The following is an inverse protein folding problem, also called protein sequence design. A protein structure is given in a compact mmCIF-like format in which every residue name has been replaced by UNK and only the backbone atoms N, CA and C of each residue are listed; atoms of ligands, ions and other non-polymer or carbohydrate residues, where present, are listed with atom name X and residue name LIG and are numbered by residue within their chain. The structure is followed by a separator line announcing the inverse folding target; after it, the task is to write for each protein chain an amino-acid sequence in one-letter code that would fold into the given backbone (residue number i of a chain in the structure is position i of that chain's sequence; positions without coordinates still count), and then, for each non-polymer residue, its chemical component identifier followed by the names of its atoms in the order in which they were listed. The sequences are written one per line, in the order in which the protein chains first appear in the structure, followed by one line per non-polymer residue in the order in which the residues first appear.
data_IF_172173746751
#
_entry.id   IF_172173746751
#
_cell.length_a   1.000
_cell.length_b   1.000
_cell.length_c   1.000
_cell.angle_alpha   90.00
_cell.angle_beta   90.00
_cell.angle_gamma   90.00
#
_symmetry.space_group_name_H-M   'P 1'
#
loop_
_entity.id
_entity.type
_entity.pdbx_description
1 polymer ?
#
# COMPACT_ATOMS: atom_id res chain seq x y z
N UNK A 1 37.85 -5.75 -41.82
CA UNK A 1 36.27 -4.95 -41.85
C UNK A 1 35.32 -5.47 -41.32
N UNK A 2 35.02 -6.55 -42.19
CA UNK A 2 33.58 -6.94 -41.73
C UNK A 2 33.22 -7.85 -40.65
N UNK A 3 34.07 -8.35 -40.03
CA UNK A 3 34.86 -9.06 -38.90
C UNK A 3 34.33 -8.07 -38.03
N UNK A 4 34.94 -6.78 -37.92
CA UNK A 4 34.87 -5.93 -36.76
C UNK A 4 33.70 -5.13 -36.52
N UNK A 5 32.72 -5.18 -38.08
CA UNK A 5 31.46 -4.94 -37.95
C UNK A 5 30.33 -5.54 -37.38
N UNK A 6 30.92 -7.18 -37.38
CA UNK A 6 29.85 -8.43 -37.01
C UNK A 6 29.92 -7.97 -35.71
N UNK A 7 31.25 -7.66 -34.82
CA UNK A 7 31.30 -7.98 -33.22
C UNK A 7 31.01 -6.45 -33.03
N UNK A 8 30.59 -4.97 -33.76
CA UNK A 8 30.06 -3.94 -33.52
C UNK A 8 28.48 -4.30 -33.31
N UNK A 9 27.91 -4.94 -33.91
CA UNK A 9 26.23 -5.04 -34.08
C UNK A 9 26.05 -6.29 -32.95
N UNK A 10 26.47 -6.98 -32.77
CA UNK A 10 26.82 -7.93 -31.72
C UNK A 10 26.68 -7.07 -30.45
N UNK A 11 27.94 -6.46 -29.80
CA UNK A 11 27.87 -5.20 -29.00
C UNK A 11 26.52 -4.58 -28.72
N UNK A 12 26.31 -4.03 -29.94
CA UNK A 12 24.90 -2.71 -29.59
C UNK A 12 23.95 -3.55 -29.37
N UNK A 13 23.41 -4.96 -30.73
CA UNK A 13 22.38 -5.85 -30.14
C UNK A 13 22.23 -6.26 -28.43
N UNK A 14 23.49 -6.30 -27.84
CA UNK A 14 23.01 -6.87 -26.46
C UNK A 14 22.96 -6.04 -25.39
N UNK A 15 23.44 -4.50 -25.54
CA UNK A 15 23.51 -3.52 -25.11
C UNK A 15 21.85 -2.97 -24.90
N UNK A 16 21.28 -3.34 -25.66
CA UNK A 16 19.86 -2.50 -26.26
C UNK A 16 18.84 -3.81 -25.44
N UNK A 17 19.54 -5.39 -25.53
CA UNK A 17 18.48 -6.18 -24.93
C UNK A 17 18.48 -5.68 -23.50
N UNK A 18 20.01 -5.91 -23.31
CA UNK A 18 20.21 -5.57 -21.57
C UNK A 18 19.15 -4.81 -20.70
N UNK A 19 19.26 -3.38 -21.59
CA UNK A 19 18.79 -2.47 -20.89
C UNK A 19 16.91 -2.39 -21.12
N UNK A 20 16.30 -3.11 -22.30
CA UNK A 20 14.78 -3.30 -22.37
C UNK A 20 14.40 -4.38 -21.30
N UNK A 21 15.29 -5.82 -20.91
CA UNK A 21 15.23 -6.35 -19.85
C UNK A 21 15.03 -6.37 -18.70
N UNK A 22 16.28 -4.99 -18.23
CA UNK A 22 16.45 -4.14 -16.99
C UNK A 22 14.64 -3.14 -17.07
N UNK A 23 14.89 -2.41 -18.06
CA UNK A 23 13.14 -1.79 -18.16
C UNK A 23 12.01 -2.68 -17.56
N UNK A 24 11.82 -3.75 -18.30
CA UNK A 24 10.79 -4.43 -18.02
C UNK A 24 10.83 -5.16 -16.69
N UNK A 25 11.94 -5.67 -15.85
CA UNK A 25 11.93 -6.11 -14.97
C UNK A 25 11.80 -4.86 -13.61
N UNK A 26 12.74 -4.42 -13.85
CA UNK A 26 12.25 -2.69 -12.86
C UNK A 26 10.90 -2.34 -12.92
N UNK A 27 9.98 -2.63 -13.82
CA UNK A 27 8.66 -1.97 -13.93
C UNK A 27 8.03 -2.82 -13.37
N UNK A 28 7.88 -4.09 -13.19
CA UNK A 28 7.00 -5.23 -12.27
C UNK A 28 7.51 -4.92 -10.93
N UNK A 29 8.65 -4.42 -10.95
CA UNK A 29 9.45 -4.82 -9.54
C UNK A 29 8.72 -3.54 -8.64
N UNK A 30 8.78 -2.37 -9.25
CA UNK A 30 8.26 -1.12 -8.82
C UNK A 30 6.48 -1.19 -8.57
N UNK A 31 5.91 -1.99 -9.81
CA UNK A 31 4.44 -1.81 -9.48
C UNK A 31 4.04 -2.85 -8.10
N UNK A 32 4.85 -3.97 -7.97
CA UNK A 32 4.27 -5.09 -6.54
C UNK A 32 4.98 -3.74 -5.78
N UNK A 33 5.44 -3.49 -5.36
CA UNK A 33 5.95 -2.67 -4.14
C UNK A 33 5.06 -1.17 -4.04
N UNK A 34 4.47 -0.19 -5.33
CA UNK A 34 3.61 0.44 -5.28
C UNK A 34 2.76 -0.32 -4.59
N UNK A 35 2.20 -1.49 -5.60
CA UNK A 35 0.39 -1.90 -4.65
C UNK A 35 0.78 -2.51 -3.00
N UNK A 36 1.78 -2.82 -3.05
CA UNK A 36 1.78 -3.21 -1.42
C UNK A 36 1.97 -2.15 -0.28
N UNK A 37 2.55 -1.18 -0.74
CA UNK A 37 2.95 0.11 -0.20
C UNK A 37 0.90 0.78 -0.41
N UNK A 38 -0.02 0.63 -0.99
CA UNK A 38 -1.46 0.51 -1.13
C UNK A 38 -2.45 -0.13 -0.27
N UNK A 39 -1.15 -1.47 -0.21
CA UNK A 39 -2.22 -2.66 1.23
C UNK A 39 -1.60 -1.83 2.64
N UNK A 40 -0.69 -1.59 2.20
CA UNK A 40 -0.26 -1.39 3.83
C UNK A 40 -0.79 0.38 4.33
N UNK A 41 -1.17 1.13 3.10
CA UNK A 41 -1.75 2.43 3.57
C UNK A 41 -3.63 1.72 3.98
N UNK A 42 -3.85 0.62 3.17
CA UNK A 42 -5.33 0.99 3.45
C UNK A 42 -5.15 -0.05 5.43
N UNK A 43 -4.38 -0.77 5.19
CA UNK A 43 -4.36 -1.17 6.68
C UNK A 43 -4.00 0.47 7.69
N UNK A 44 -2.83 0.67 7.84
CA UNK A 44 -3.18 2.24 8.27
C UNK A 44 -4.40 3.32 8.31
N UNK A 45 -4.84 3.14 6.93
CA UNK A 45 -6.23 4.02 7.47
C UNK A 45 -7.72 3.32 8.61
N UNK A 46 -7.37 1.74 8.29
CA UNK A 46 -8.15 1.40 9.17
C UNK A 46 -7.74 1.25 10.68
N UNK A 47 -6.54 1.35 10.76
CA UNK A 47 -6.01 1.23 12.13
C UNK A 47 -6.22 2.83 12.78
N UNK A 48 -5.79 3.70 11.88
CA UNK A 48 -6.33 5.01 12.41
C UNK A 48 -7.48 5.13 13.22
N UNK A 49 -8.80 4.96 11.92
CA UNK A 49 -10.48 4.77 12.14
C UNK A 49 -10.58 4.01 13.11
N UNK A 50 -10.00 2.88 14.24
CA UNK A 50 -10.31 2.21 15.63
C UNK A 50 -10.02 2.96 16.45
N UNK A 51 -8.28 3.40 16.36
CA UNK A 51 -7.25 4.15 17.37
C UNK A 51 -6.92 5.58 17.46
N UNK A 52 -7.36 6.14 16.28
CA UNK A 52 -7.84 7.74 16.09
C UNK A 52 -6.13 8.19 16.03
N UNK A 53 -5.51 7.19 15.66
CA UNK A 53 -3.22 6.87 15.40
C UNK A 53 -3.47 6.43 14.71
N UNK A 54 -2.40 6.85 14.02
CA UNK A 54 -1.32 5.85 13.14
C UNK A 54 -0.44 5.18 13.67
N UNK A 55 -0.21 3.97 13.15
CA UNK A 55 0.76 2.99 13.90
C UNK A 55 2.21 3.22 13.27
N UNK A 56 2.77 3.70 14.36
CA UNK A 56 4.33 4.12 14.28
C UNK A 56 5.10 2.77 13.78
N UNK A 57 4.94 1.39 13.93
CA UNK A 57 5.82 0.77 13.56
C UNK A 57 5.03 -0.63 12.85
N UNK A 58 5.59 -1.96 12.83
CA UNK A 58 4.72 -2.92 12.25
C UNK A 58 4.06 -3.99 12.67
N UNK A 59 5.08 -3.67 13.81
CA UNK A 59 4.59 -5.31 15.03
C UNK A 59 2.85 -4.45 15.27
N UNK A 60 2.81 -3.36 15.77
CA UNK A 60 1.70 -2.87 15.73
C UNK A 60 0.06 -3.00 15.07
N UNK A 61 0.69 -2.74 13.62
CA UNK A 61 0.12 -2.53 12.56
C UNK A 61 0.18 -4.01 11.84
N UNK A 62 0.56 -4.39 12.30
CA UNK A 62 0.37 -6.96 12.03
C UNK A 62 -0.68 -7.38 13.30
N UNK A 63 0.22 -6.75 14.48
CA UNK A 63 -1.07 -7.24 15.72
C UNK A 63 -2.73 -7.04 15.68
N UNK A 64 -2.76 -5.73 15.02
CA UNK A 64 -4.00 -4.85 14.44
C UNK A 64 -4.59 -5.91 13.27
N UNK A 65 -3.66 -6.24 12.25
CA UNK A 65 -4.15 -6.92 11.13
C UNK A 65 -5.20 -8.63 11.41
N UNK A 66 -4.11 -9.59 12.59
CA UNK A 66 -3.96 -10.41 13.01
C UNK A 66 -5.34 -10.99 13.64
N UNK A 67 -4.82 -9.64 14.91
CA UNK A 67 -5.71 -10.57 15.98
C UNK A 67 -6.86 -9.41 16.69
N UNK A 68 -7.12 -8.48 16.05
CA UNK A 68 -7.95 -7.48 15.97
C UNK A 68 -9.56 -7.40 15.02
N UNK A 69 -10.58 -6.93 15.57
CA UNK A 69 -11.84 -6.71 14.85
C UNK A 69 -12.21 -5.48 15.04
N UNK A 70 -12.95 -5.02 13.53
CA UNK A 70 -13.91 -3.73 13.26
C UNK A 70 -15.40 -4.07 13.69
N UNK A 71 -15.41 -2.85 14.42
CA UNK A 71 -16.98 -2.85 14.92
C UNK A 71 -17.72 -2.41 13.24
N UNK A 72 -18.59 -2.52 12.70
CA UNK A 72 -19.70 -2.52 11.62
C UNK A 72 -21.06 -2.44 12.51
N UNK A 73 -21.83 -1.01 11.66
CA UNK A 73 -22.90 -1.04 11.85
C UNK A 73 -24.10 -1.58 11.28
N UNK A 74 -24.28 -2.68 11.34
CA UNK A 74 -25.59 -3.45 10.63
C UNK A 74 -26.71 -2.70 10.56
N UNK A 75 -27.31 -2.10 9.68
CA UNK A 75 -29.04 -2.02 9.60
C UNK A 75 -29.47 -3.38 8.84
N UNK A 76 -30.82 -3.69 9.66
CA UNK A 76 -31.75 -4.46 9.40
C UNK A 76 -32.96 -4.50 9.09
N UNK A 77 -33.79 -4.40 7.92
CA UNK A 77 -34.53 -3.81 7.99
C UNK A 77 -34.59 -2.96 6.62
N UNK A 78 -36.12 -2.46 6.20
CA UNK A 78 -36.47 -1.83 4.66
C UNK A 78 -36.72 -0.26 5.23
N UNK A 79 -35.93 1.10 4.75
CA UNK A 79 -36.87 2.19 5.01
C UNK A 79 -37.79 2.56 3.70
N UNK A 80 -38.39 2.83 4.41
CA UNK A 80 -39.95 3.01 3.11
C UNK A 80 -39.15 4.27 2.08
N UNK A 81 -39.87 4.55 1.36
CA UNK A 81 -39.40 5.95 0.66
C UNK A 81 -39.92 7.27 1.44
N UNK A 82 -41.10 6.67 1.78
CA UNK A 82 -41.65 8.18 2.62
C UNK A 82 -41.20 8.45 3.80
N UNK A 83 -40.15 7.64 4.61
CA UNK A 83 -39.82 8.18 5.92
C UNK A 83 -38.13 8.25 5.50
N UNK A 84 -37.58 9.06 6.74
CA UNK A 84 -36.44 9.13 6.91
C UNK A 84 -35.61 8.10 7.50
N UNK A 85 -33.93 7.56 7.29
CA UNK A 85 -33.67 6.21 8.31
C UNK A 85 -33.91 6.72 9.54
N UNK A 86 -33.67 7.85 10.16
CA UNK A 86 -34.07 7.97 11.67
C UNK A 86 -35.41 7.84 11.82
N UNK A 87 -36.73 8.30 11.07
CA UNK A 87 -38.20 7.86 11.41
C UNK A 87 -37.98 6.54 11.08
N UNK A 88 -38.06 6.18 10.08
CA UNK A 88 -37.47 4.18 10.36
C UNK A 88 -37.39 3.57 11.14
N UNK A 89 -35.66 4.55 11.89
CA UNK A 89 -35.32 3.91 13.59
C UNK A 89 -36.36 4.01 14.67
N UNK A 90 -36.67 5.11 14.58
CA UNK A 90 -37.36 5.35 15.52
C UNK A 90 -39.10 4.85 15.68
N UNK A 91 -39.70 4.41 14.53
CA UNK A 91 -40.80 3.33 14.18
C UNK A 91 -40.27 1.74 14.28
N UNK A 92 -38.94 1.97 14.53
CA UNK A 92 -38.57 0.15 14.63
C UNK A 92 -39.07 -0.59 13.57
N UNK A 93 -38.61 0.17 12.50
CA UNK A 93 -39.02 -0.54 11.05
C UNK A 93 -37.29 -1.00 10.51
N UNK A 94 -36.37 -0.49 11.04
CA UNK A 94 -35.49 -0.95 10.58
C UNK A 94 -34.60 -1.05 12.15
N UNK A 95 -33.15 -2.09 12.35
CA UNK A 95 -32.85 -2.05 13.74
C UNK A 95 -31.33 -1.67 13.03
N UNK A 96 -30.62 -0.97 14.08
CA UNK A 96 -28.97 -1.14 14.33
C UNK A 96 -28.51 -2.09 14.76
N UNK A 97 -27.59 -2.83 14.13
CA UNK A 97 -26.50 -3.77 15.31
C UNK A 97 -25.41 -3.73 14.73
N UNK A 98 -24.28 -3.88 16.34
CA UNK A 98 -22.92 -3.74 16.28
C UNK A 98 -22.39 -5.42 16.09
N UNK A 99 -21.96 -5.96 14.64
CA UNK A 99 -21.24 -6.13 14.61
C UNK A 99 -19.78 -6.35 14.37
N UNK A 100 -18.84 -7.55 14.82
CA UNK A 100 -17.49 -7.43 14.63
C UNK A 100 -16.75 -8.23 13.69
N UNK A 101 -15.87 -7.34 12.74
CA UNK A 101 -15.54 -8.33 11.79
C UNK A 101 -13.87 -8.37 12.03
N UNK A 102 -13.06 -9.87 11.63
CA UNK A 102 -12.08 -9.47 11.71
C UNK A 102 -11.31 -8.35 10.98
N UNK A 103 -10.23 -7.56 11.46
CA UNK A 103 -9.56 -6.76 10.48
C UNK A 103 -9.31 -6.96 8.67
N UNK A 104 -7.87 -8.34 8.85
CA UNK A 104 -7.72 -8.34 8.06
C UNK A 104 -8.92 -8.76 6.57
N UNK A 105 -9.94 -9.14 7.05
CA UNK A 105 -11.57 -9.83 6.31
C UNK A 105 -12.15 -8.02 5.77
N UNK A 106 -12.06 -7.20 6.60
CA UNK A 106 -13.00 -5.75 6.79
C UNK A 106 -11.91 -5.53 5.77
N UNK A 107 -10.76 -5.13 6.14
CA UNK A 107 -9.90 -4.26 5.37
C UNK A 107 -9.62 -5.02 3.77
N UNK A 108 -9.22 -5.88 3.33
CA UNK A 108 -9.21 -7.18 2.39
C UNK A 108 -10.39 -7.26 1.59
N UNK A 109 -11.33 -6.90 1.93
CA UNK A 109 -12.69 -6.93 1.34
C UNK A 109 -12.75 -7.17 -0.16
N UNK A 110 -14.23 -7.81 -0.47
CA UNK A 110 -13.94 -7.88 -2.11
C UNK A 110 -13.71 -6.32 -2.89
N UNK A 111 -14.37 -5.93 -2.60
CA UNK A 111 -14.60 -3.71 -3.03
C UNK A 111 -13.33 -3.70 -3.37
N UNK A 112 -12.49 -4.00 -1.87
CA UNK A 112 -10.90 -3.70 -2.30
C UNK A 112 -9.85 -4.85 -3.16
N UNK A 113 -10.35 -5.52 -3.23
CA UNK A 113 -9.65 -6.68 -3.79
C UNK A 113 -10.35 -6.51 -5.14
N UNK A 114 -10.98 -6.06 -5.68
CA UNK A 114 -11.26 -5.70 -7.10
C UNK A 114 -10.63 -5.00 -7.76
N UNK A 115 -10.47 -3.52 -6.61
CA UNK A 115 -9.61 -2.49 -7.84
C UNK A 115 -7.98 -2.46 -7.27
N UNK A 116 -7.63 -3.43 -6.69
CA UNK A 116 -6.09 -4.24 -6.12
C UNK A 116 -5.64 -4.47 -7.87
N UNK A 117 -4.19 -4.11 -8.01
CA UNK A 117 -3.47 -4.59 -8.89
C UNK A 117 -3.61 -5.98 -9.16
N UNK A 118 -4.65 -6.88 -9.96
CA UNK A 118 -4.46 -8.57 -10.03
C UNK A 118 -3.13 -9.25 -10.58
N UNK A 119 -1.82 -8.17 -11.13
CA UNK A 119 -0.76 -8.65 -11.51
C UNK A 119 -0.05 -9.10 -10.63
N UNK A 120 0.02 -8.62 -8.94
CA UNK A 120 0.86 -9.09 -7.47
C UNK A 120 -0.05 -9.46 -6.32
N UNK A 121 0.01 -10.59 -6.34
CA UNK A 121 0.08 -11.65 -4.47
C UNK A 121 -0.06 -10.68 -4.04
N UNK A 122 -1.54 -11.12 -2.98
CA UNK A 122 -1.99 -9.97 -2.13
C UNK A 122 -0.75 -11.31 -0.62
N UNK A 123 0.36 -11.07 -0.12
CA UNK A 123 0.96 -11.45 1.07
C UNK A 123 0.80 -10.81 2.52
N UNK A 124 -0.43 -11.04 2.76
CA UNK A 124 -0.74 -10.55 4.34
C UNK A 124 0.62 -10.61 5.39
N UNK A 125 0.56 -11.78 5.55
CA UNK A 125 1.85 -11.91 6.67
C UNK A 125 3.03 -11.70 6.49
N UNK A 126 3.19 -11.40 4.93
CA UNK A 126 4.78 -10.58 4.41
C UNK A 126 4.53 -8.96 4.49
N UNK A 127 3.75 -8.39 4.81
CA UNK A 127 3.25 -7.04 4.05
C UNK A 127 3.75 -5.91 4.72
N UNK A 128 4.89 -6.32 5.65
CA UNK A 128 6.15 -5.71 6.09
C UNK A 128 7.43 -5.68 5.71
N UNK A 129 7.43 -6.32 4.59
CA UNK A 129 8.70 -6.80 4.07
C UNK A 129 8.90 -6.54 2.39
N UNK A 130 9.90 -6.11 2.25
CA UNK A 130 10.45 -5.45 0.46
C UNK A 130 10.33 -6.73 -0.18
N UNK A 131 9.45 -6.60 -1.65
CA UNK A 131 9.55 -8.07 -2.43
C UNK A 131 10.97 -8.06 -2.89
N UNK A 132 11.32 -9.66 -2.85
CA UNK A 132 12.73 -10.03 -3.44
C UNK A 132 13.94 -9.58 -2.35
N UNK A 133 13.56 -9.33 -1.31
CA UNK A 133 14.55 -9.15 -0.31
C UNK A 133 14.73 -10.40 0.27
N UNK A 134 16.33 -10.49 1.01
CA UNK A 134 16.07 -11.42 2.18
C UNK A 134 15.19 -10.53 3.38
N UNK A 135 14.41 -10.71 3.64
CA UNK A 135 13.24 -10.23 4.62
C UNK A 135 13.37 -8.55 5.06
N UNK A 136 14.14 -7.73 4.25
CA UNK A 136 14.35 -6.39 4.65
C UNK A 136 12.73 -5.73 4.70
N UNK A 137 12.65 -4.76 5.73
CA UNK A 137 11.02 -4.04 6.28
C UNK A 137 11.16 -3.00 5.24
N UNK A 138 10.20 -2.42 5.05
CA UNK A 138 9.86 -1.08 4.50
C UNK A 138 10.19 -0.11 5.80
N UNK A 139 10.86 0.87 6.07
CA UNK A 139 10.63 1.94 6.86
C UNK A 139 9.34 2.17 7.50
N UNK A 140 8.81 2.59 8.51
CA UNK A 140 7.09 2.73 8.63
C UNK A 140 7.74 4.24 10.47
N UNK A 141 6.75 5.36 9.89
CA UNK A 141 7.37 6.28 10.92
C UNK A 141 5.41 6.86 11.07
N UNK A 142 5.41 7.51 11.78
CA UNK A 142 4.04 8.21 12.10
C UNK A 142 3.96 9.32 13.15
N UNK A 143 3.72 10.59 13.23
CA UNK A 143 3.34 11.32 14.06
C UNK A 143 2.50 12.72 14.46
N UNK A 144 2.65 13.97 14.41
CA UNK A 144 1.75 14.86 14.80
C UNK A 144 2.35 16.15 14.11
N UNK A 145 1.68 16.16 12.92
CA UNK A 145 2.12 17.99 12.57
C UNK A 145 1.03 19.12 13.04
N UNK A 146 1.63 20.16 13.05
CA UNK A 146 0.94 21.26 13.27
C UNK A 146 0.79 22.01 11.83
N UNK A 147 -0.68 22.08 11.60
CA UNK A 147 -1.02 22.88 9.97
C UNK A 147 -1.84 23.59 10.45
N UNK A 148 -1.62 25.12 10.35
CA UNK A 148 -2.70 26.02 10.61
C UNK A 148 -3.21 25.98 11.92
N UNK A 149 -2.62 26.04 13.09
CA UNK A 149 -3.29 25.77 14.62
C UNK A 149 -4.07 24.38 14.31
N UNK A 150 -3.71 23.68 13.72
CA UNK A 150 -4.78 22.28 13.99
C UNK A 150 -3.39 21.01 13.70
N UNK A 151 -3.94 19.89 14.43
CA UNK A 151 -2.59 19.31 14.74
C UNK A 151 -3.19 17.84 13.66
N UNK A 152 -2.49 17.54 13.26
CA UNK A 152 -2.64 16.94 12.11
C UNK A 152 -2.10 15.83 12.17
N UNK A 153 -2.76 14.37 12.38
CA UNK A 153 -1.54 12.88 12.16
C UNK A 153 -1.11 12.72 11.17
N UNK A 154 -0.05 12.31 10.76
CA UNK A 154 0.50 12.17 9.36
C UNK A 154 1.49 10.71 9.49
N UNK A 155 1.66 9.55 8.69
CA UNK A 155 2.58 8.62 8.76
C UNK A 155 3.24 8.52 7.24
N UNK A 156 4.32 8.10 7.60
CA UNK A 156 5.24 7.69 5.85
C UNK A 156 5.38 6.27 6.04
N UNK A 157 5.55 4.99 5.42
CA UNK A 157 6.04 3.96 4.71
C UNK A 157 6.51 4.22 3.20
N UNK A 158 7.92 3.93 3.22
CA UNK A 158 8.83 3.78 2.56
C UNK A 158 10.44 2.89 1.83
N UNK A 159 10.63 2.94 1.06
CA UNK A 159 11.46 2.15 0.97
C UNK A 159 12.50 2.41 -0.28
N UNK A 160 13.71 2.55 -0.40
CA UNK A 160 14.77 2.96 -1.01
C UNK A 160 14.93 2.13 -2.34
N UNK A 161 14.76 2.80 -3.60
CA UNK A 161 14.78 2.16 -4.49
C UNK A 161 16.23 0.94 -4.85
N UNK A 162 17.31 1.27 -4.29
CA UNK A 162 17.95 0.44 -4.33
C UNK A 162 17.18 -0.87 -3.86
N UNK A 163 16.66 -0.85 -2.45
CA UNK A 163 15.89 -2.26 -2.09
C UNK A 163 14.79 -2.68 -2.93
N UNK A 164 14.04 -1.82 -3.71
CA UNK A 164 13.21 -2.33 -4.59
C UNK A 164 14.26 -3.25 -5.75
N UNK A 165 14.71 -2.67 -6.57
CA UNK A 165 15.64 -2.77 -7.86
C UNK A 165 16.74 -4.21 -7.16
N UNK A 166 16.87 -4.87 -6.00
CA UNK A 166 17.52 -5.44 -5.57
C UNK A 166 17.70 -6.81 -6.19
N UNK A 167 18.64 -6.95 -7.04
CA UNK A 167 19.64 -8.24 -8.13
C UNK A 167 19.13 -7.95 -9.37
N UNK A 168 18.85 -6.56 -9.51
CA UNK A 168 18.47 -6.01 -11.01
C UNK A 168 19.71 -5.22 -11.09
N UNK A 169 20.81 -5.56 -12.51
CA UNK A 169 21.50 -4.33 -13.03
C UNK A 169 21.18 -3.03 -12.90
N UNK A 170 20.76 -2.60 -11.73
CA UNK A 170 20.31 -0.96 -12.05
C UNK A 170 21.86 0.30 -11.73
N UNK A 171 22.88 -0.30 -12.18
CA UNK A 171 24.52 0.84 -11.97
C UNK A 171 24.18 1.26 -13.40
N UNK A 172 24.00 2.44 -13.15
CA UNK A 172 24.31 3.80 -14.33
C UNK A 172 22.92 3.23 -15.34
N UNK A 173 22.10 3.37 -14.98
CA UNK A 173 20.72 3.09 -14.66
C UNK A 173 19.78 4.23 -14.90
N UNK A 174 18.75 4.87 -15.22
CA UNK A 174 17.77 6.09 -14.87
C UNK A 174 17.45 6.28 -13.68
N UNK A 175 17.37 5.17 -12.63
CA UNK A 175 16.99 5.09 -11.59
C UNK A 175 18.22 5.83 -10.55
N UNK A 176 17.43 6.53 -9.76
CA UNK A 176 18.22 7.22 -8.55
C UNK A 176 18.20 6.29 -7.34
N UNK A 177 18.99 5.47 -6.90
CA UNK A 177 19.13 4.16 -6.19
C UNK A 177 18.97 4.67 -4.79
N UNK A 178 19.06 6.17 -4.30
CA UNK A 178 18.83 6.59 -3.10
C UNK A 178 17.27 7.14 -2.62
N UNK A 179 16.93 7.20 -3.65
CA UNK A 179 15.72 7.99 -3.60
C UNK A 179 14.60 6.69 -3.34
N UNK A 180 13.10 7.53 -2.53
CA UNK A 180 12.40 6.92 -1.76
C UNK A 180 11.25 6.52 -2.38
N UNK A 181 10.69 5.34 -3.02
CA UNK A 181 9.32 4.72 -2.98
C UNK A 181 8.54 4.87 -1.94
N UNK A 182 7.51 5.77 -1.77
CA UNK A 182 6.85 6.17 -0.66
C UNK A 182 5.33 6.36 -0.70
N UNK A 183 4.54 6.12 0.42
CA UNK A 183 2.97 6.49 0.93
C UNK A 183 3.04 6.89 1.78
N UNK A 184 2.10 7.89 1.89
CA UNK A 184 2.14 8.74 2.91
C UNK A 184 3.67 9.97 3.07
N UNK A 185 3.05 10.98 4.05
CA UNK A 185 4.30 12.44 4.02
C UNK A 185 4.35 12.63 5.66
N UNK A 186 5.77 12.65 6.02
CA UNK A 186 6.37 13.08 7.37
C UNK A 186 5.35 14.77 7.63
N UNK A 187 5.79 15.47 6.42
CA UNK A 187 5.66 16.99 6.11
C UNK A 187 4.34 17.38 5.74
N UNK A 188 4.36 16.50 5.16
CA UNK A 188 2.29 17.05 4.68
C UNK A 188 0.96 16.18 4.81
N UNK A 189 -0.18 16.38 5.39
CA UNK A 189 -0.99 15.61 5.59
C UNK A 189 -1.70 14.79 4.05
N UNK A 190 -0.87 14.30 3.84
CA UNK A 190 -0.56 13.03 2.26
C UNK A 190 -1.06 11.86 2.64
N UNK A 191 -2.29 11.04 1.85
CA UNK A 191 -2.36 9.73 2.30
C UNK A 191 -1.73 9.17 0.85
N UNK A 192 -1.19 9.63 -0.18
CA UNK A 192 -0.93 9.60 -1.17
C UNK A 192 0.33 9.05 -1.23
N UNK A 193 1.42 8.52 -2.43
CA UNK A 193 2.48 8.17 -2.73
C UNK A 193 2.70 8.71 -3.37
N UNK A 194 4.41 9.07 -4.10
CA UNK A 194 4.85 9.57 -5.21
C UNK A 194 4.85 8.19 -6.22
#
# INVERSE_FOLDING_TARGET
LILLNIIFIFLVYNSIDSEVEFQKNAKVRIAENVQKLKDIRAVQIAYKNKYQVFASDFNSLMEFLNNDSIAVIRSVGEVPDSLTELQALQAKLISRDTIYIESKTHIFNEDYLSTRDQSTELYIDGLQYIPHTKNKKYSIDASNIEKGKVIVQVFEVSAKYRDVLIGLDAKNKKYNLYNLLKVGSMSEASLNGN
#
